data_IF_945431845053
#
_entry.id   IF_945431845053
#
_cell.length_a   1.000
_cell.length_b   1.000
_cell.length_c   1.000
_cell.angle_alpha   90.00
_cell.angle_beta   90.00
_cell.angle_gamma   90.00
#
_symmetry.space_group_name_H-M   'P 1'
#
loop_
_entity.id
_entity.type
_entity.pdbx_description
1 polymer ?
#
# COMPACT_ATOMS: atom_id res chain seq x y z
N UNK A 1 52.00 -99.21 21.63
CA UNK A 1 50.87 -99.02 22.41
C UNK A 1 51.17 -98.10 22.74
N UNK A 2 50.15 -96.81 21.65
CA UNK A 2 49.86 -95.89 21.90
C UNK A 2 48.85 -95.54 23.06
N UNK A 3 49.44 -94.45 24.19
CA UNK A 3 49.03 -94.10 25.36
C UNK A 3 48.23 -92.45 24.57
N UNK A 4 46.62 -92.94 24.03
CA UNK A 4 45.77 -92.29 23.93
C UNK A 4 45.86 -90.98 25.42
N UNK A 5 46.25 -89.91 25.37
CA UNK A 5 46.51 -88.76 26.20
C UNK A 5 45.26 -88.32 25.76
N UNK A 6 43.90 -88.68 26.70
CA UNK A 6 42.01 -87.64 26.46
C UNK A 6 43.32 -86.25 27.08
N UNK A 7 43.43 -85.58 26.27
CA UNK A 7 44.19 -84.20 26.32
C UNK A 7 43.10 -83.70 26.18
N UNK A 8 42.45 -82.79 27.87
CA UNK A 8 40.98 -82.17 27.76
C UNK A 8 40.92 -81.06 26.97
N UNK A 9 40.00 -80.89 26.33
CA UNK A 9 40.27 -80.14 25.46
C UNK A 9 40.20 -78.34 25.79
N UNK A 10 39.74 -78.85 26.61
CA UNK A 10 39.86 -77.13 27.54
C UNK A 10 40.63 -77.87 29.07
N UNK A 11 41.94 -77.17 29.06
CA UNK A 11 42.78 -77.02 30.11
C UNK A 11 42.99 -75.83 30.59
N UNK A 12 42.40 -75.66 32.35
CA UNK A 12 42.99 -74.17 32.82
C UNK A 12 44.36 -74.22 32.87
N UNK A 13 44.95 -73.23 31.90
CA UNK A 13 46.42 -73.96 31.56
C UNK A 13 46.24 -71.52 31.47
N UNK A 14 47.84 -71.28 31.58
CA UNK A 14 48.41 -69.78 31.47
C UNK A 14 47.85 -69.24 30.01
N UNK A 15 47.95 -70.39 29.12
CA UNK A 15 47.11 -69.64 28.07
C UNK A 15 46.34 -69.40 27.51
N UNK A 16 45.53 -69.20 29.00
CA UNK A 16 43.70 -69.08 28.89
C UNK A 16 43.56 -67.70 29.27
N UNK A 17 44.70 -67.45 30.78
CA UNK A 17 44.32 -66.56 30.59
C UNK A 17 44.90 -65.25 30.08
N UNK A 18 46.35 -65.73 29.12
CA UNK A 18 46.51 -64.70 28.24
C UNK A 18 45.84 -64.37 27.27
N UNK A 19 44.67 -65.44 26.98
CA UNK A 19 43.96 -65.27 25.45
C UNK A 19 42.58 -64.59 26.02
N UNK A 20 42.13 -64.15 27.66
CA UNK A 20 41.18 -63.90 28.08
C UNK A 20 41.56 -62.00 27.85
N UNK A 21 42.73 -61.70 28.32
CA UNK A 21 44.04 -60.63 28.46
C UNK A 21 43.59 -59.91 27.25
N UNK A 22 44.32 -60.85 25.97
CA UNK A 22 43.82 -60.48 24.41
C UNK A 22 42.91 -60.21 24.01
N UNK A 23 41.61 -60.96 24.30
CA UNK A 23 40.33 -60.49 24.02
C UNK A 23 39.99 -59.14 24.42
N UNK A 24 40.18 -59.00 26.18
CA UNK A 24 39.79 -57.91 26.59
C UNK A 24 40.33 -56.17 25.77
N UNK A 25 41.69 -56.59 25.94
CA UNK A 25 42.81 -55.26 25.28
C UNK A 25 42.12 -54.93 23.43
N UNK A 26 41.67 -56.13 22.55
CA UNK A 26 40.86 -56.22 21.61
C UNK A 26 39.20 -55.75 21.78
N UNK A 27 38.73 -55.83 22.70
CA UNK A 27 37.70 -55.16 23.05
C UNK A 27 37.72 -53.80 23.39
N UNK A 28 38.71 -53.53 24.12
CA UNK A 28 38.94 -52.32 24.40
C UNK A 28 39.47 -51.20 23.50
N UNK A 29 40.12 -51.85 22.10
CA UNK A 29 40.58 -51.43 21.09
C UNK A 29 39.72 -51.03 19.97
N UNK A 30 38.51 -51.75 19.71
CA UNK A 30 37.45 -52.14 18.95
C UNK A 30 36.35 -51.03 19.67
N UNK A 31 35.85 -50.98 21.02
CA UNK A 31 35.36 -50.26 21.59
C UNK A 31 35.70 -48.56 21.67
N UNK A 32 37.38 -48.18 21.28
CA UNK A 32 37.66 -47.27 20.91
C UNK A 32 37.58 -46.46 19.63
N UNK A 33 38.36 -47.53 18.68
CA UNK A 33 38.17 -46.92 17.41
C UNK A 33 36.50 -47.15 16.42
N UNK A 34 35.57 -48.17 16.59
CA UNK A 34 34.48 -48.19 16.14
C UNK A 34 33.45 -47.85 16.96
N UNK A 35 32.89 -48.24 17.89
CA UNK A 35 31.89 -48.31 18.75
C UNK A 35 31.76 -46.59 19.40
N UNK A 36 32.57 -46.17 19.68
CA UNK A 36 32.47 -44.98 20.31
C UNK A 36 32.28 -43.84 19.27
N UNK A 37 33.30 -43.73 18.04
CA UNK A 37 32.62 -42.95 16.61
C UNK A 37 31.34 -42.79 16.01
N UNK A 38 31.12 -44.34 15.33
CA UNK A 38 29.92 -44.85 15.26
C UNK A 38 28.52 -44.30 16.17
N UNK A 39 28.46 -44.10 17.26
CA UNK A 39 27.82 -43.23 18.40
C UNK A 39 27.67 -41.90 18.16
N UNK A 40 29.14 -41.15 18.11
CA UNK A 40 28.75 -39.79 17.55
C UNK A 40 28.53 -39.48 16.50
N UNK A 41 28.61 -40.32 15.46
CA UNK A 41 28.00 -39.77 14.35
C UNK A 41 26.65 -40.24 14.28
N UNK A 42 26.15 -41.34 14.65
CA UNK A 42 24.66 -41.01 14.55
C UNK A 42 24.02 -39.71 15.48
N UNK A 43 24.16 -39.81 16.33
CA UNK A 43 23.86 -38.83 17.49
C UNK A 43 23.86 -36.91 16.58
N UNK A 44 25.27 -36.57 15.73
CA UNK A 44 25.57 -35.98 15.44
C UNK A 44 24.25 -35.65 14.01
N UNK A 45 24.30 -36.82 13.15
CA UNK A 45 23.11 -37.10 12.22
C UNK A 45 21.49 -36.89 13.08
N UNK A 46 21.02 -37.20 14.20
CA UNK A 46 19.87 -37.04 14.75
C UNK A 46 19.72 -35.71 15.24
N UNK A 47 20.86 -35.01 15.49
CA UNK A 47 20.78 -33.32 16.22
C UNK A 47 20.46 -32.64 14.89
N UNK A 48 20.91 -33.15 13.96
CA UNK A 48 21.04 -32.24 12.35
C UNK A 48 19.63 -32.07 11.92
N UNK A 49 19.19 -33.57 11.89
CA UNK A 49 17.82 -33.47 11.39
C UNK A 49 16.71 -33.14 12.14
N UNK A 50 17.21 -32.76 13.89
CA UNK A 50 16.48 -31.79 14.61
C UNK A 50 16.33 -30.83 14.27
N UNK A 51 17.50 -30.26 14.33
CA UNK A 51 17.79 -28.94 13.69
C UNK A 51 16.71 -28.36 12.72
N UNK A 52 17.25 -28.77 11.81
CA UNK A 52 16.58 -28.93 10.65
C UNK A 52 15.03 -28.92 10.77
N UNK A 53 14.86 -29.36 11.46
CA UNK A 53 13.28 -29.67 11.64
C UNK A 53 12.51 -28.31 12.03
N UNK A 54 13.80 -28.32 13.23
CA UNK A 54 13.24 -26.84 14.09
C UNK A 54 13.49 -25.86 13.16
N UNK A 55 14.02 -25.63 12.39
CA UNK A 55 14.69 -24.44 11.43
C UNK A 55 13.52 -24.03 10.35
N UNK A 56 12.91 -25.28 9.72
CA UNK A 56 11.60 -25.32 8.87
C UNK A 56 10.50 -24.90 9.17
N UNK A 57 9.72 -25.52 11.17
CA UNK A 57 9.02 -24.47 11.91
C UNK A 57 9.04 -23.42 12.28
N UNK A 58 10.20 -22.82 12.22
CA UNK A 58 10.60 -21.55 12.74
C UNK A 58 10.41 -20.50 11.05
N UNK A 59 11.27 -20.91 10.26
CA UNK A 59 10.94 -20.48 9.20
C UNK A 59 9.41 -20.09 8.44
N UNK A 60 8.79 -21.41 8.45
CA UNK A 60 7.31 -21.49 8.33
C UNK A 60 6.33 -20.22 9.48
N UNK A 61 6.91 -20.43 10.32
CA UNK A 61 6.27 -19.41 11.50
C UNK A 61 6.47 -17.67 11.00
N UNK A 62 7.61 -17.37 10.92
CA UNK A 62 8.26 -16.13 10.57
C UNK A 62 7.58 -15.93 9.18
N UNK A 63 7.45 -16.66 8.07
CA UNK A 63 6.08 -16.77 6.57
C UNK A 63 5.09 -16.09 7.25
N UNK A 64 4.23 -16.65 7.82
CA UNK A 64 3.16 -16.94 8.12
C UNK A 64 2.96 -15.37 9.13
N UNK A 65 4.03 -15.05 9.41
CA UNK A 65 3.75 -13.72 10.66
C UNK A 65 4.33 -12.61 9.96
N UNK A 66 4.76 -13.07 8.54
CA UNK A 66 5.10 -11.90 7.22
C UNK A 66 4.42 -11.43 6.78
N UNK A 67 3.14 -12.95 6.31
CA UNK A 67 2.00 -12.79 5.37
C UNK A 67 0.89 -11.77 6.39
N UNK A 68 1.01 -12.04 7.13
CA UNK A 68 -0.30 -11.55 8.25
C UNK A 68 0.23 -9.78 8.51
N UNK A 69 1.52 -9.53 8.94
CA UNK A 69 1.67 -8.61 8.41
C UNK A 69 1.66 -7.66 7.14
N UNK A 70 2.05 -8.27 6.67
CA UNK A 70 1.64 -7.49 5.00
C UNK A 70 0.07 -7.51 4.75
N UNK A 71 -0.66 -8.07 5.54
CA UNK A 71 -2.02 -8.06 5.04
C UNK A 71 -2.51 -6.78 5.67
N UNK A 72 -2.00 -6.66 7.12
CA UNK A 72 -2.65 -4.99 8.07
C UNK A 72 -2.07 -4.40 7.55
N UNK A 73 -0.59 -4.39 7.05
CA UNK A 73 -0.19 -2.93 6.34
C UNK A 73 -1.03 -2.47 4.99
N UNK A 74 -1.24 -3.41 3.98
CA UNK A 74 -1.81 -3.53 2.95
C UNK A 74 -3.29 -2.79 2.86
N UNK A 75 -3.98 -3.39 4.12
CA UNK A 75 -5.63 -2.86 4.86
C UNK A 75 -5.68 -1.49 5.27
N UNK A 76 -4.45 -1.43 6.37
CA UNK A 76 -4.28 0.03 6.69
C UNK A 76 -3.79 1.07 5.69
N UNK A 77 -3.13 0.73 4.67
CA UNK A 77 -3.17 1.76 4.15
C UNK A 77 -4.05 1.83 2.83
N UNK A 78 -5.04 1.09 2.66
CA UNK A 78 -5.99 1.08 1.28
C UNK A 78 -7.07 1.98 2.51
N UNK A 79 -7.43 1.91 3.86
CA UNK A 79 -8.01 2.83 4.77
C UNK A 79 -7.75 3.91 4.65
N UNK A 80 -5.96 4.40 4.74
CA UNK A 80 -5.80 5.98 4.66
C UNK A 80 -5.91 6.51 3.50
N UNK A 81 -5.87 5.40 2.17
CA UNK A 81 -6.21 6.04 0.68
C UNK A 81 -7.40 6.40 0.89
N UNK A 82 -8.74 5.32 1.32
CA UNK A 82 -9.75 5.83 1.22
C UNK A 82 -10.17 7.47 1.75
N UNK A 83 -9.61 7.31 3.49
CA UNK A 83 -9.75 8.75 4.18
C UNK A 83 -9.02 9.88 3.46
N UNK A 84 -7.98 9.76 2.89
CA UNK A 84 -8.12 10.97 1.81
C UNK A 84 -8.38 11.30 0.91
N UNK A 85 -8.53 10.00 0.25
CA UNK A 85 -9.47 10.58 -0.92
C UNK A 85 -10.67 11.58 -0.36
N UNK A 86 -11.81 10.77 0.45
CA UNK A 86 -13.04 11.09 0.67
C UNK A 86 -12.69 12.78 1.45
N UNK A 87 -11.35 13.39 2.19
CA UNK A 87 -10.52 14.18 2.49
C UNK A 87 -10.67 15.41 1.75
N UNK A 88 -9.95 14.51 0.27
CA UNK A 88 -10.02 15.23 -0.91
C UNK A 88 -11.08 15.77 -1.95
N UNK A 89 -11.84 14.79 -1.84
CA UNK A 89 -13.05 14.99 -2.54
C UNK A 89 -14.65 16.03 -1.69
N UNK A 90 -13.91 15.93 -0.65
CA UNK A 90 -15.14 16.95 0.44
C UNK A 90 -14.12 18.81 0.10
N UNK A 91 -12.86 18.36 0.36
CA UNK A 91 -12.43 19.89 -0.17
C UNK A 91 -12.59 20.51 -1.53
N UNK A 92 -12.43 19.48 -2.53
CA UNK A 92 -12.50 19.88 -3.87
C UNK A 92 -14.13 20.60 -4.18
N UNK A 93 -15.25 19.64 -3.14
CA UNK A 93 -16.70 20.00 -3.16
C UNK A 93 -17.27 21.24 -3.20
N UNK A 94 -16.26 21.67 -1.48
CA UNK A 94 -16.33 23.04 -0.78
C UNK A 94 -15.78 24.18 -2.02
N UNK A 95 -14.68 23.88 -2.17
CA UNK A 95 -13.71 25.00 -3.16
C UNK A 95 -14.97 25.16 -4.46
N UNK A 96 -15.34 23.98 -5.19
CA UNK A 96 -16.39 24.24 -6.20
C UNK A 96 -17.16 24.79 -5.69
N UNK A 97 -18.33 24.73 -4.94
CA UNK A 97 -18.97 25.42 -4.14
C UNK A 97 -18.80 27.16 -4.28
N UNK A 98 -17.99 27.37 -3.21
CA UNK A 98 -16.93 28.43 -3.55
C UNK A 98 -16.80 29.59 -4.53
N UNK A 99 -16.61 29.06 -5.34
CA UNK A 99 -15.82 29.56 -6.87
C UNK A 99 -17.25 29.47 -7.69
N UNK A 100 -18.08 28.85 -7.75
CA UNK A 100 -19.74 28.93 -8.21
C UNK A 100 -20.55 30.00 -7.22
N UNK A 101 -20.30 30.01 -6.06
CA UNK A 101 -21.03 31.17 -5.56
C UNK A 101 -20.15 32.45 -5.58
N UNK A 102 -19.09 33.06 -5.66
CA UNK A 102 -18.45 34.29 -5.88
C UNK A 102 -18.92 34.78 -7.67
N UNK A 103 -18.66 33.54 -8.65
CA UNK A 103 -18.94 33.40 -9.99
C UNK A 103 -20.36 34.10 -10.14
N UNK A 104 -21.41 33.65 -9.79
CA UNK A 104 -22.73 33.65 -9.52
C UNK A 104 -23.11 35.35 -9.06
N UNK A 105 -22.27 35.81 -8.16
CA UNK A 105 -22.40 37.17 -7.55
C UNK A 105 -21.65 37.94 -8.58
N UNK A 106 -20.78 37.84 -9.24
CA UNK A 106 -20.03 38.27 -10.48
C UNK A 106 -21.10 38.77 -11.22
N UNK A 107 -21.46 37.82 -11.35
CA UNK A 107 -22.80 37.72 -12.77
C UNK A 107 -23.86 38.48 -12.12
N UNK A 108 -24.56 38.12 -11.23
CA UNK A 108 -25.39 39.30 -11.06
C UNK A 108 -25.17 40.62 -10.96
N UNK A 109 -23.80 40.91 -10.31
CA UNK A 109 -23.26 42.23 -10.55
C UNK A 109 -23.16 43.04 -11.84
N UNK A 110 -22.37 42.32 -12.60
CA UNK A 110 -22.49 42.54 -13.82
C UNK A 110 -23.84 42.78 -14.93
N UNK A 111 -24.96 41.35 -14.14
CA UNK A 111 -26.11 41.72 -15.10
C UNK A 111 -27.07 43.24 -14.69
N UNK A 112 -26.79 43.75 -13.49
CA UNK A 112 -27.42 44.89 -12.71
C UNK A 112 -26.77 46.07 -13.21
N UNK A 113 -25.57 45.96 -13.32
CA UNK A 113 -24.53 47.27 -14.11
C UNK A 113 -24.94 47.17 -15.37
N UNK A 114 -24.94 45.97 -16.38
CA UNK A 114 -25.52 46.28 -17.78
C UNK A 114 -27.16 46.66 -17.58
N UNK A 115 -27.87 46.40 -16.74
CA UNK A 115 -29.21 46.67 -16.62
C UNK A 115 -29.68 48.13 -16.59
N UNK A 116 -28.67 48.94 -15.31
CA UNK A 116 -28.52 50.38 -15.83
C UNK A 116 -27.75 51.09 -16.50
N UNK A 117 -27.03 50.22 -17.03
CA UNK A 117 -26.41 51.05 -18.62
C UNK A 117 -27.49 51.60 -19.75
N UNK A 118 -27.90 50.21 -19.96
CA UNK A 118 -29.39 50.03 -20.67
C UNK A 118 -30.37 51.01 -20.39
N UNK A 119 -30.72 51.04 -19.50
CA UNK A 119 -31.82 51.94 -18.69
C UNK A 119 -30.83 53.82 -19.48
N UNK A 120 -30.08 53.74 -19.12
CA UNK A 120 -29.34 55.32 -19.24
C UNK A 120 -29.62 55.20 -20.48
N UNK A 121 -28.80 54.44 -21.55
CA UNK A 121 -29.21 54.37 -23.37
C UNK A 121 -30.43 54.19 -23.67
N UNK A 122 -31.37 54.09 -23.19
CA UNK A 122 -32.97 54.06 -23.71
C UNK A 122 -33.31 55.77 -22.94
N UNK A 123 -32.87 56.44 -21.65
CA UNK A 123 -33.84 57.72 -21.08
C UNK A 123 -32.57 58.70 -21.80
N UNK A 124 -31.29 58.28 -22.78
CA UNK A 124 -30.64 59.08 -23.72
C UNK A 124 -31.54 59.15 -25.06
N UNK A 125 -31.85 57.92 -25.66
CA UNK A 125 -32.08 58.07 -27.05
C UNK A 125 -33.77 58.78 -26.97
N UNK A 126 -34.01 58.55 -25.67
CA UNK A 126 -35.55 58.98 -25.81
C UNK A 126 -35.71 61.19 -25.30
N UNK A 127 -34.71 61.07 -24.48
CA UNK A 127 -34.56 62.71 -25.14
C UNK A 127 -34.14 63.13 -26.75
N UNK A 128 -32.88 62.32 -27.20
CA UNK A 128 -32.87 62.40 -28.57
C UNK A 128 -34.10 62.35 -29.59
N UNK A 129 -34.67 61.06 -29.02
CA UNK A 129 -36.31 61.31 -30.06
C UNK A 129 -37.07 62.55 -30.09
N UNK A 130 -37.18 62.98 -28.54
CA UNK A 130 -38.19 63.84 -28.09
C UNK A 130 -37.47 65.49 -29.12
N UNK A 131 -36.34 65.35 -29.43
CA UNK A 131 -35.76 66.86 -30.04
C UNK A 131 -35.88 66.31 -31.11
N UNK A 132 -35.97 65.60 -31.75
CA UNK A 132 -35.92 64.99 -33.37
C UNK A 132 -37.50 64.99 -33.53
N UNK A 133 -38.60 64.44 -33.06
CA UNK A 133 -39.66 64.76 -33.17
C UNK A 133 -40.57 67.10 -32.74
N UNK A 134 -39.80 67.21 -32.16
CA UNK A 134 -39.56 68.56 -32.19
C UNK A 134 -38.92 69.43 -33.80
N UNK A 135 -38.55 69.36 -33.98
CA UNK A 135 -37.50 69.24 -35.08
C UNK A 135 -38.84 68.83 -36.10
N UNK A 136 -39.30 67.72 -36.35
CA UNK A 136 -39.63 67.37 -37.64
C UNK A 136 -41.34 68.13 -37.33
N UNK A 137 -41.72 68.28 -35.79
CA UNK A 137 -42.90 69.28 -35.77
C UNK A 137 -43.16 70.40 -36.16
N UNK A 138 -42.19 71.13 -36.32
CA UNK A 138 -42.01 72.29 -36.14
C UNK A 138 -41.80 72.34 -37.78
N UNK A 139 -41.08 71.59 -38.50
CA UNK A 139 -40.90 71.66 -40.07
C UNK A 139 -42.60 71.32 -41.14
N UNK A 140 -43.32 70.52 -40.24
CA UNK A 140 -44.79 70.25 -40.08
C UNK A 140 -45.63 71.59 -40.04
N UNK A 141 -44.93 72.19 -39.42
CA UNK A 141 -46.02 73.35 -38.94
C UNK A 141 -45.40 74.77 -40.01
N UNK A 142 -44.39 74.82 -40.16
CA UNK A 142 -43.70 75.32 -41.49
C UNK A 142 -44.63 75.37 -42.55
N UNK A 143 -44.60 73.70 -42.77
CA UNK A 143 -45.09 73.38 -44.14
C UNK A 143 -46.51 73.55 -44.65
N UNK A 144 -47.24 73.42 -43.17
CA UNK A 144 -48.59 73.72 -42.89
C UNK A 144 -49.19 75.62 -43.40
N UNK A 145 -48.14 76.20 -42.80
CA UNK A 145 -48.66 77.64 -42.81
C UNK A 145 -47.97 78.65 -43.70
N UNK A 146 -47.28 77.83 -44.62
CA UNK A 146 -46.42 78.32 -45.63
C UNK A 146 -45.85 79.71 -45.28
N UNK A 147 -45.39 79.87 -44.37
CA UNK A 147 -44.36 81.36 -43.50
C UNK A 147 -43.12 80.21 -42.84
N UNK A 148 -42.06 80.88 -42.17
CA UNK A 148 -41.01 80.45 -42.07
C UNK A 148 -41.41 80.88 -40.33
N UNK A 149 -41.46 79.97 -39.20
CA UNK A 149 -41.22 80.50 -38.39
C UNK A 149 -39.78 80.16 -37.88
N UNK A 150 -39.17 81.32 -37.35
CA UNK A 150 -37.60 81.92 -36.54
C UNK A 150 -38.11 81.19 -35.01
N UNK A 151 -36.70 80.23 -34.47
CA UNK A 151 -36.52 80.07 -33.41
C UNK A 151 -37.61 80.81 -32.34
#
# INVERSE_FOLDING_TARGET
MQIISNIALISINETLLVQVISFLIFLYIINRIMFRPLRNIKADRENHIKIIQQDIVTAENELKALADQIEAQESAAKLEAFAQKEKLEAAAGKQAEDIFGVTHKEITEAKDKAQKEVEAQILEAKIFVKKEADVVALAIMEKILNRRMKP
#
